data_IF_017998979228
#
_entry.id   IF_017998979228
#
_cell.length_a   1.000
_cell.length_b   1.000
_cell.length_c   1.000
_cell.angle_alpha   90.00
_cell.angle_beta   90.00
_cell.angle_gamma   90.00
#
_symmetry.space_group_name_H-M   'P 1'
#
loop_
_entity.id
_entity.type
_entity.pdbx_description
1 polymer ?
#
# COMPACT_ATOMS: atom_id res chain seq x y z
N UNK A 1 -4.64 -11.24 -17.65
CA UNK A 1 -3.72 -10.52 -16.03
C UNK A 1 -3.65 -9.58 -15.49
N UNK A 2 -3.89 -8.50 -16.02
CA UNK A 2 -4.03 -7.12 -15.41
C UNK A 2 -5.40 -7.03 -14.59
N UNK A 3 -6.34 -7.59 -15.03
CA UNK A 3 -7.58 -7.11 -14.32
C UNK A 3 -7.99 -7.95 -13.05
N UNK A 4 -7.09 -9.07 -12.86
CA UNK A 4 -7.10 -9.64 -11.36
C UNK A 4 -5.74 -8.91 -10.56
N UNK A 5 -4.68 -8.65 -10.92
CA UNK A 5 -4.25 -7.80 -10.30
C UNK A 5 -4.72 -6.64 -9.16
N UNK A 6 -5.41 -5.92 -10.27
CA UNK A 6 -5.99 -4.58 -9.73
C UNK A 6 -7.28 -4.60 -8.35
N UNK A 7 -7.83 -5.77 -8.94
CA UNK A 7 -8.63 -6.26 -7.85
C UNK A 7 -8.26 -6.94 -6.43
N UNK A 8 -7.06 -7.70 -6.77
CA UNK A 8 -6.38 -8.06 -5.52
C UNK A 8 -5.67 -7.57 -4.62
N UNK A 9 -4.92 -6.34 -5.67
CA UNK A 9 -4.40 -5.33 -4.57
C UNK A 9 -5.56 -4.05 -4.07
N UNK A 10 -6.73 -3.61 -4.68
CA UNK A 10 -7.60 -2.60 -3.71
C UNK A 10 -8.32 -3.94 -2.32
N UNK A 11 -8.70 -5.25 -3.01
CA UNK A 11 -8.74 -6.46 -1.60
C UNK A 11 -7.59 -5.89 -0.87
N UNK A 12 -7.00 -6.27 -0.70
CA UNK A 12 -5.41 -6.05 -0.04
C UNK A 12 -5.55 -4.50 0.72
N UNK A 13 -5.23 -3.66 -0.10
CA UNK A 13 -5.10 -2.18 0.60
C UNK A 13 -6.85 -2.27 1.64
N UNK A 14 -7.97 -2.85 1.13
CA UNK A 14 -8.54 -2.66 2.16
C UNK A 14 -8.47 -3.91 3.79
N UNK A 15 -7.81 -4.65 3.64
CA UNK A 15 -7.64 -5.07 4.28
C UNK A 15 -6.56 -4.62 5.62
N UNK A 16 -5.72 -4.61 4.90
CA UNK A 16 -4.43 -3.55 5.16
C UNK A 16 -4.97 -2.33 6.22
N UNK A 17 -5.96 -1.92 5.57
CA UNK A 17 -6.36 -0.09 6.28
C UNK A 17 -7.11 -0.86 7.70
N UNK A 18 -8.13 -2.15 7.64
CA UNK A 18 -8.49 -2.81 9.02
C UNK A 18 -6.93 -3.20 10.09
N UNK A 19 -6.41 -4.08 9.35
CA UNK A 19 -5.54 -4.56 10.15
C UNK A 19 -4.41 -3.40 10.60
N UNK A 20 -4.22 -2.35 10.25
CA UNK A 20 -3.05 -1.43 10.83
C UNK A 20 -3.38 -0.19 11.53
N UNK A 21 -4.52 0.05 11.01
CA UNK A 21 -5.26 1.42 11.26
C UNK A 21 -6.44 1.09 12.06
N UNK A 22 -7.51 0.27 12.19
CA UNK A 22 -8.47 -0.31 12.53
C UNK A 22 -9.72 0.22 11.97
N UNK A 23 -9.45 1.62 10.52
CA UNK A 23 -10.35 1.72 10.21
C UNK A 23 -11.19 0.97 8.88
N UNK A 24 -12.54 1.31 8.22
CA UNK A 24 -12.89 0.89 7.07
C UNK A 24 -12.10 1.56 5.68
N UNK A 25 -11.46 0.98 4.70
CA UNK A 25 -10.49 2.04 3.46
C UNK A 25 -12.22 2.59 2.94
N UNK A 26 -11.87 3.53 2.45
CA UNK A 26 -12.80 4.64 1.29
C UNK A 26 -12.33 3.77 -0.09
N UNK A 27 -12.88 3.66 -0.74
CA UNK A 27 -12.53 2.92 -2.35
C UNK A 27 -14.14 3.75 -3.40
N UNK A 28 -13.43 4.77 -4.02
CA UNK A 28 -14.07 5.15 -5.14
C UNK A 28 -13.59 4.24 -6.83
N UNK A 29 -15.02 3.38 -6.80
CA UNK A 29 -14.74 2.71 -7.63
C UNK A 29 -14.77 3.20 -9.26
N UNK A 30 -13.87 2.79 -10.01
CA UNK A 30 -13.36 3.11 -11.30
C UNK A 30 -12.46 3.96 -11.21
N UNK A 31 -12.32 5.13 -10.41
CA UNK A 31 -11.12 6.19 -10.17
C UNK A 31 -9.97 5.14 -9.44
N UNK A 32 -10.09 4.88 -8.70
CA UNK A 32 -8.81 3.89 -8.11
C UNK A 32 -8.78 2.59 -8.51
N UNK A 33 -9.30 2.70 -9.23
CA UNK A 33 -9.24 0.73 -10.27
C UNK A 33 -8.26 1.37 -11.20
N UNK A 34 -8.07 2.78 -12.21
CA UNK A 34 -7.19 3.30 -12.97
C UNK A 34 -6.28 4.00 -12.16
N UNK A 35 -6.05 4.54 -11.16
CA UNK A 35 -4.77 4.57 -10.25
C UNK A 35 -3.54 3.48 -10.24
N UNK A 36 -4.37 2.54 -9.75
CA UNK A 36 -4.05 1.12 -9.48
C UNK A 36 -3.42 0.78 -11.04
N UNK A 37 -4.08 0.63 -11.79
CA UNK A 37 -4.25 -0.20 -13.13
C UNK A 37 -2.58 1.05 -13.46
N UNK A 38 -2.93 2.30 -13.57
CA UNK A 38 -1.65 2.55 -13.89
C UNK A 38 0.09 2.67 -13.04
N UNK A 39 -0.35 2.38 -11.42
CA UNK A 39 0.53 1.90 -11.31
C UNK A 39 1.44 0.40 -11.10
N UNK A 40 0.54 -0.34 -11.65
CA UNK A 40 0.87 -1.50 -11.80
C UNK A 40 1.38 -1.58 -13.34
N UNK A 41 1.59 -0.93 -13.93
CA UNK A 41 2.20 -0.30 -15.19
C UNK A 41 4.15 -0.24 -14.92
N UNK A 42 4.34 -0.06 -14.01
CA UNK A 42 5.19 0.34 -13.27
C UNK A 42 6.07 -0.06 -12.44
N UNK A 43 5.30 -0.76 -11.63
CA UNK A 43 5.18 -1.31 -10.33
C UNK A 43 4.76 -2.56 -10.28
N UNK A 44 5.15 -4.07 -9.86
CA UNK A 44 4.89 -5.27 -9.62
C UNK A 44 3.13 -4.92 -8.21
N UNK A 45 2.51 -6.19 -8.63
CA UNK A 45 1.88 -5.82 -7.37
C UNK A 45 2.09 -6.18 -5.76
N UNK A 46 3.06 -6.77 -5.46
CA UNK A 46 3.84 -7.01 -4.37
C UNK A 46 4.30 -5.86 -4.05
N UNK A 47 4.99 -4.96 -4.52
CA UNK A 47 5.60 -3.26 -4.64
C UNK A 47 4.18 -2.56 -4.36
N UNK A 48 3.01 -2.84 -4.62
CA UNK A 48 2.19 -1.92 -3.74
C UNK A 48 1.79 -2.39 -2.91
N UNK A 49 1.57 -3.83 -2.66
CA UNK A 49 0.82 -4.14 -1.50
C UNK A 49 1.89 -3.48 -0.29
N UNK A 50 3.73 -3.61 -0.31
CA UNK A 50 4.28 -3.13 0.46
C UNK A 50 4.11 -1.90 0.65
N UNK A 51 4.35 -0.82 -0.01
CA UNK A 51 3.74 0.74 -0.47
C UNK A 51 2.77 0.92 0.85
N UNK A 52 1.37 -0.29 0.41
CA UNK A 52 0.32 0.26 1.36
C UNK A 52 0.26 0.08 2.36
N UNK A 53 1.33 -1.19 2.99
CA UNK A 53 1.53 -1.63 3.86
C UNK A 53 2.36 -0.32 5.14
N UNK A 54 3.58 -0.02 4.33
CA UNK A 54 4.39 0.92 4.59
C UNK A 54 3.66 2.33 4.95
N UNK A 55 2.87 3.07 3.74
CA UNK A 55 2.09 4.39 3.77
C UNK A 55 0.72 4.05 5.17
N UNK A 56 0.18 2.83 5.42
CA UNK A 56 -0.77 2.77 6.87
C UNK A 56 -0.34 2.78 8.25
N UNK A 57 1.22 2.57 7.78
CA UNK A 57 1.76 2.33 8.98
C UNK A 57 2.61 3.83 9.55
N UNK A 58 3.13 4.34 8.56
CA UNK A 58 4.25 5.52 8.93
C UNK A 58 3.31 7.04 8.45
N UNK A 59 1.82 6.76 7.96
CA UNK A 59 1.44 8.42 7.20
C UNK A 59 0.02 8.02 8.21
N UNK A 60 0.13 8.09 9.86
CA UNK A 60 -1.28 7.79 10.09
C UNK A 60 -2.29 9.33 10.03
N UNK A 61 -1.34 10.27 9.74
CA UNK A 61 -1.98 11.49 9.88
C UNK A 61 -2.80 11.34 8.30
N UNK A 62 -2.62 10.70 7.09
CA UNK A 62 -2.88 10.89 6.24
C UNK A 62 -4.27 10.15 5.80
N UNK A 63 -4.95 10.63 4.88
CA UNK A 63 -6.37 9.78 4.55
C UNK A 63 -5.79 8.18 4.15
N UNK A 64 -6.09 6.96 4.25
CA UNK A 64 -6.05 5.69 3.76
C UNK A 64 -6.97 5.41 2.52
N UNK A 65 -6.15 6.35 1.93
CA UNK A 65 -6.54 6.47 0.28
C UNK A 65 -5.92 6.22 -0.64
N UNK A 66 -6.27 4.99 -1.92
CA UNK A 66 -5.32 4.49 -2.64
C UNK A 66 -4.70 5.46 -3.75
N UNK A 67 -5.58 7.02 -4.11
CA UNK A 67 -4.87 8.19 -4.35
C UNK A 67 -4.31 9.13 -3.44
N UNK A 68 -4.47 8.92 -2.38
CA UNK A 68 -3.13 9.49 -1.36
C UNK A 68 -1.42 9.02 -1.65
N UNK A 69 -2.28 7.27 -1.44
CA UNK A 69 -1.04 6.66 -1.36
C UNK A 69 0.24 6.84 -2.39
N UNK A 70 -0.76 7.16 -3.67
CA UNK A 70 0.45 7.03 -5.02
C UNK A 70 0.11 8.11 -5.51
N UNK A 71 -0.22 9.33 -4.43
CA UNK A 71 0.42 10.83 -5.18
C UNK A 71 1.98 10.88 -5.07
N UNK A 72 2.47 11.77 -6.13
CA UNK A 72 3.83 12.19 -6.18
C UNK A 72 4.56 12.21 -5.43
N UNK A 73 4.10 12.97 -4.23
CA UNK A 73 4.88 13.51 -2.97
C UNK A 73 5.25 12.07 -2.44
N UNK A 74 4.46 10.88 -1.70
CA UNK A 74 4.46 9.42 -1.25
C UNK A 74 5.28 8.67 -2.02
N UNK A 75 4.86 8.90 -3.97
CA UNK A 75 5.57 7.85 -4.02
C UNK A 75 7.13 8.37 -4.53
N UNK A 76 7.88 9.40 -4.42
CA UNK A 76 9.15 10.27 -4.16
C UNK A 76 9.50 9.81 -3.22
N UNK A 77 8.91 10.30 -2.11
CA UNK A 77 9.14 9.77 -0.65
C UNK A 77 9.86 7.96 -0.36
N UNK A 78 8.85 7.69 -0.77
CA UNK A 78 8.90 6.08 -1.17
C UNK A 78 10.19 5.73 -1.63
N UNK A 79 10.46 6.23 -2.71
CA UNK A 79 11.91 5.67 -3.81
C UNK A 79 13.01 6.24 -3.13
N UNK A 80 12.81 7.14 -2.41
CA UNK A 80 14.37 7.75 -1.53
C UNK A 80 14.31 6.86 -0.08
N UNK A 81 13.66 6.42 0.51
CA UNK A 81 13.18 5.58 1.37
C UNK A 81 13.92 3.85 1.12
N UNK A 82 13.47 3.79 0.14
CA UNK A 82 13.63 2.09 -0.50
C UNK A 82 15.04 1.94 -1.02
N UNK A 83 15.74 3.51 -1.30
CA UNK A 83 17.34 2.95 -1.59
C UNK A 83 18.29 2.96 -0.44
N UNK A 84 17.47 2.94 0.42
CA UNK A 84 17.74 3.13 2.80
C UNK A 84 18.01 1.61 2.83
N UNK A 85 18.53 1.01 3.51
CA UNK A 85 18.47 -0.78 4.03
C UNK A 85 17.56 -0.25 5.18
N UNK A 86 17.68 0.53 5.99
CA UNK A 86 16.68 0.32 7.55
C UNK A 86 15.35 0.77 6.60
N UNK A 87 14.82 0.92 5.35
CA UNK A 87 13.46 0.78 4.74
C UNK A 87 12.70 -0.44 5.19
N UNK A 88 13.73 -1.47 4.07
CA UNK A 88 13.34 -2.90 4.20
C UNK A 88 13.19 -4.01 6.16
N UNK A 89 14.26 -3.16 6.52
CA UNK A 89 14.28 -3.95 7.93
C UNK A 89 12.25 -3.15 8.94
N UNK A 90 12.56 -1.29 8.46
CA UNK A 90 11.21 -1.15 9.19
C UNK A 90 9.84 -2.02 8.40
N UNK A 91 10.10 -1.91 7.19
CA UNK A 91 8.88 -2.99 6.58
C UNK A 91 8.84 -4.51 7.15
N UNK A 92 9.89 -4.80 7.29
CA UNK A 92 9.55 -6.13 7.97
C UNK A 92 9.25 -6.38 9.65
N UNK A 93 9.64 -5.21 10.46
CA UNK A 93 8.99 -4.75 11.45
C UNK A 93 7.44 -4.52 11.87
N UNK A 94 7.20 -4.22 10.61
CA UNK A 94 5.36 -3.83 10.50
C UNK A 94 4.83 -4.77 9.80
N UNK A 95 5.64 -5.88 8.84
CA UNK A 95 4.73 -6.93 8.63
C UNK A 95 4.82 -7.92 9.80
N UNK A 96 5.61 -8.11 10.61
CA UNK A 96 6.10 -8.53 11.86
C UNK A 96 4.56 -8.42 12.59
N UNK A 97 4.61 -7.20 12.87
CA UNK A 97 3.55 -6.70 13.92
C UNK A 97 2.22 -6.65 13.52
N UNK A 98 1.66 -6.74 12.23
CA UNK A 98 0.53 -6.28 11.32
C UNK A 98 0.47 -7.77 11.31
N UNK A 99 1.14 -8.95 10.57
CA UNK A 99 0.90 -9.86 9.76
C UNK A 99 1.43 -10.87 10.20
N UNK A 100 1.98 -11.28 11.63
CA UNK A 100 2.93 -12.39 11.94
C UNK A 100 1.98 -13.42 12.65
N UNK A 101 0.55 -13.20 12.63
CA UNK A 101 -0.21 -14.14 12.85
C UNK A 101 -1.08 -15.20 12.37
N UNK A 102 -0.21 -15.56 11.30
CA UNK A 102 -0.56 -16.59 10.22
C UNK A 102 0.56 -17.39 10.15
N UNK A 103 1.66 -17.98 11.12
CA UNK A 103 2.16 -19.94 10.28
C UNK A 103 2.02 -20.68 11.72
#
# INVERSE_FOLDING_TARGET
>A
MQKNDIKAFIDFFHDACAKIRKVKAVFERGKDGNLVKTALKKFSRRHLEMLAVWFLARKPKLQPKIGTMLSKKIMEELERKMKQPDFWKDLDAIFEKHYSRLQ
#
